data_IF_275056724825
#
_entry.id   IF_275056724825
#
_cell.length_a   1.000
_cell.length_b   1.000
_cell.length_c   1.000
_cell.angle_alpha   90.00
_cell.angle_beta   90.00
_cell.angle_gamma   90.00
#
_symmetry.space_group_name_H-M   'P 1'
#
loop_
_entity.id
_entity.type
_entity.pdbx_description
1 polymer ?
#
# COMPACT_ATOMS: atom_id res chain seq x y z
N UNK A 1 -20.31 10.05 9.19
CA UNK A 1 -19.01 9.96 8.86
C UNK A 1 -18.52 9.18 8.48
N UNK A 2 -17.93 9.17 7.14
CA UNK A 2 -17.37 8.22 5.95
C UNK A 2 -16.04 7.41 6.90
N UNK A 3 -15.69 7.07 7.91
CA UNK A 3 -14.33 6.33 8.52
C UNK A 3 -14.07 5.63 7.29
N UNK A 4 -13.82 6.14 6.31
CA UNK A 4 -12.50 5.03 5.48
C UNK A 4 -11.73 5.97 6.09
N UNK A 5 -11.27 5.01 6.62
CA UNK A 5 -9.62 4.92 7.36
C UNK A 5 -8.82 4.74 5.93
N UNK A 6 -8.23 5.68 5.30
CA UNK A 6 -7.32 5.77 4.14
C UNK A 6 -6.42 4.97 4.39
N UNK A 7 -6.12 3.91 4.03
CA UNK A 7 -5.18 2.69 4.49
C UNK A 7 -4.31 2.61 3.00
N UNK A 8 -3.37 3.22 2.74
CA UNK A 8 -2.66 3.48 2.24
C UNK A 8 -1.65 1.95 2.47
N UNK A 9 -1.10 1.53 0.98
CA UNK A 9 -0.01 0.02 1.40
C UNK A 9 1.43 1.15 2.39
N UNK A 10 1.62 2.04 2.06
CA UNK A 10 2.72 2.57 2.27
C UNK A 10 2.74 2.78 3.91
N UNK A 11 1.81 3.32 4.01
CA UNK A 11 1.00 3.69 5.65
C UNK A 11 1.54 2.21 6.62
N UNK A 12 0.89 1.18 5.95
CA UNK A 12 0.77 0.16 6.52
C UNK A 12 1.67 -1.08 6.84
N UNK A 13 2.41 -0.68 5.96
CA UNK A 13 3.74 -0.96 5.62
C UNK A 13 4.57 -0.50 6.64
N UNK A 14 4.53 1.20 7.18
CA UNK A 14 4.96 1.95 7.71
C UNK A 14 4.63 1.25 9.26
N UNK A 15 3.23 0.77 9.55
CA UNK A 15 3.20 0.02 10.79
C UNK A 15 3.72 -1.16 11.01
N UNK A 16 3.78 -2.40 10.51
CA UNK A 16 4.39 -3.18 10.14
C UNK A 16 5.70 -3.23 10.63
N UNK A 17 6.79 -2.18 9.97
CA UNK A 17 8.08 -1.85 10.26
C UNK A 17 8.28 -1.63 11.75
N UNK A 18 7.12 -0.45 11.99
CA UNK A 18 7.39 -0.37 13.78
C UNK A 18 7.39 -1.25 14.41
N UNK A 19 6.19 -2.23 14.30
CA UNK A 19 6.18 -3.46 15.41
C UNK A 19 7.00 -4.23 15.27
N UNK A 20 7.96 -4.43 13.99
CA UNK A 20 8.86 -5.54 13.94
C UNK A 20 10.12 -5.07 14.97
N UNK A 21 10.10 -4.04 14.63
CA UNK A 21 11.19 -3.25 15.71
C UNK A 21 10.85 -3.14 16.86
N UNK A 22 9.91 -2.37 17.76
CA UNK A 22 9.31 -2.85 18.86
C UNK A 22 10.14 -4.24 19.72
N UNK A 23 9.20 -5.32 18.63
CA UNK A 23 9.22 -6.50 18.63
C UNK A 23 10.78 -7.01 19.23
N UNK A 24 11.79 -6.24 18.67
CA UNK A 24 13.90 -6.27 18.74
C UNK A 24 14.01 -5.64 19.44
N UNK A 25 13.39 -4.85 20.38
CA UNK A 25 14.03 -3.56 21.07
C UNK A 25 14.65 -2.49 19.88
N UNK A 26 14.92 -2.85 18.99
CA UNK A 26 15.60 -1.77 17.80
C UNK A 26 15.60 -0.65 17.25
N UNK A 27 16.12 0.63 17.54
CA UNK A 27 15.22 1.75 17.04
C UNK A 27 15.92 2.05 15.53
N UNK A 28 15.31 2.58 14.76
CA UNK A 28 15.10 2.96 12.96
C UNK A 28 16.66 3.45 13.11
N UNK A 29 17.16 4.23 13.76
CA UNK A 29 17.83 4.78 13.78
C UNK A 29 19.48 3.93 14.11
N UNK A 30 19.47 2.61 14.91
CA UNK A 30 20.17 1.67 14.96
C UNK A 30 20.54 0.79 13.76
N UNK A 31 19.54 0.85 12.65
CA UNK A 31 19.81 0.10 11.68
C UNK A 31 20.44 0.41 10.72
N UNK A 32 20.79 1.78 10.47
CA UNK A 32 21.05 2.51 9.54
C UNK A 32 20.57 2.73 8.09
N UNK A 33 20.45 3.74 7.01
CA UNK A 33 19.43 3.93 6.06
C UNK A 33 19.37 2.76 5.20
N UNK A 34 20.26 1.77 4.80
CA UNK A 34 20.00 0.97 3.73
C UNK A 34 19.44 0.11 4.20
N UNK A 35 19.59 -0.85 5.11
CA UNK A 35 18.66 -2.01 5.98
C UNK A 35 17.58 -1.82 6.72
N UNK A 36 17.60 -0.13 6.60
CA UNK A 36 15.51 0.26 7.19
C UNK A 36 15.06 0.45 5.94
N UNK A 37 15.48 0.69 5.05
CA UNK A 37 15.03 0.72 3.26
C UNK A 37 14.77 -0.55 2.79
N UNK A 38 15.48 -1.64 3.16
CA UNK A 38 15.51 -2.96 2.78
C UNK A 38 14.17 -3.27 3.77
N UNK A 39 14.34 -3.41 4.62
CA UNK A 39 13.00 -4.11 5.56
C UNK A 39 11.48 -2.71 5.06
N UNK A 40 11.77 -1.92 5.05
CA UNK A 40 10.55 -1.17 4.92
C UNK A 40 10.42 -1.84 3.14
N UNK A 41 10.64 -1.84 2.53
CA UNK A 41 10.88 -2.46 0.88
C UNK A 41 9.83 -4.03 1.24
N UNK A 42 10.96 -4.74 2.24
CA UNK A 42 10.52 -6.21 2.36
C UNK A 42 8.24 -6.20 3.20
N UNK A 43 8.65 -5.28 3.89
CA UNK A 43 7.20 -4.94 4.49
C UNK A 43 6.20 -4.21 3.45
N UNK A 44 6.37 -2.92 2.51
CA UNK A 44 5.59 -2.90 1.04
C UNK A 44 5.41 -4.36 0.61
N UNK A 45 6.27 -4.89 0.12
CA UNK A 45 5.86 -6.25 -0.46
C UNK A 45 4.84 -7.17 0.09
N UNK A 46 5.42 -7.29 1.30
CA UNK A 46 4.38 -8.16 2.33
C UNK A 46 2.56 -7.88 2.31
N UNK A 47 2.68 -6.36 2.51
CA UNK A 47 0.90 -5.89 2.74
C UNK A 47 0.57 -6.25 1.14
N UNK A 48 1.30 -5.59 0.12
CA UNK A 48 0.81 -5.56 -1.48
C UNK A 48 0.65 -6.79 -1.50
N UNK A 49 1.50 -7.49 -1.40
CA UNK A 49 0.93 -9.07 -1.80
C UNK A 49 -0.29 -9.62 -1.29
N UNK A 50 -0.93 -9.04 -0.39
CA UNK A 50 -2.30 -9.34 0.25
C UNK A 50 -3.09 -8.27 -0.39
N UNK A 51 -3.32 -6.92 -0.72
CA UNK A 51 -3.87 -6.37 -1.38
C UNK A 51 -4.13 -6.77 -2.88
N UNK A 52 -2.94 -7.39 -3.45
CA UNK A 52 -3.22 -7.92 -4.56
C UNK A 52 -3.81 -9.01 -4.84
N UNK A 53 -3.82 -9.82 -3.94
CA UNK A 53 -4.91 -10.94 -3.79
C UNK A 53 -6.37 -10.25 -3.77
N UNK A 54 -6.49 -9.22 -3.24
CA UNK A 54 -7.95 -8.56 -2.81
C UNK A 54 -8.23 -7.85 -3.91
N UNK A 55 -7.31 -7.53 -4.79
CA UNK A 55 -7.74 -7.17 -6.37
C UNK A 55 -7.64 -7.69 -7.26
N UNK A 56 -7.48 -8.61 -6.97
CA UNK A 56 -7.48 -10.16 -7.93
C UNK A 56 -8.83 -10.68 -8.19
N UNK A 57 -9.80 -10.63 -7.13
CA UNK A 57 -11.13 -10.80 -6.60
C UNK A 57 -11.75 -9.93 -7.52
N UNK A 58 -11.15 -8.19 -7.79
CA UNK A 58 -11.87 -7.34 -8.23
C UNK A 58 -12.18 -7.52 -9.68
N UNK A 59 -10.74 -8.14 -10.62
CA UNK A 59 -10.68 -8.01 -11.94
C UNK A 59 -12.03 -8.93 -12.58
N UNK A 60 -12.40 -9.43 -11.85
CA UNK A 60 -14.41 -10.01 -12.24
C UNK A 60 -15.33 -9.18 -12.40
N UNK A 61 -15.04 -7.74 -11.62
CA UNK A 61 -15.95 -6.86 -11.62
C UNK A 61 -16.19 -5.38 -12.29
N UNK A 62 -14.90 -5.13 -12.85
CA UNK A 62 -14.20 -4.19 -13.90
C UNK A 62 -14.70 -4.23 -15.14
N UNK A 63 -16.21 -4.48 -14.92
CA UNK A 63 -17.01 -4.04 -16.36
C UNK A 63 -16.32 -2.87 -17.23
N UNK A 64 -15.57 -2.69 -18.09
CA UNK A 64 -14.89 -1.50 -18.89
C UNK A 64 -15.85 -0.38 -19.67
N UNK A 65 -17.18 -0.31 -19.20
CA UNK A 65 -18.07 0.07 -19.42
C UNK A 65 -18.73 1.85 -18.80
N UNK A 66 -17.51 2.61 -18.04
CA UNK A 66 -17.51 3.82 -17.60
C UNK A 66 -16.23 5.17 -17.59
N UNK A 67 -15.45 4.77 -18.42
CA UNK A 67 -14.67 5.80 -19.61
C UNK A 67 -15.28 6.66 -20.15
N UNK A 68 -16.82 6.56 -20.63
CA UNK A 68 -16.86 7.76 -21.30
C UNK A 68 -16.15 9.13 -21.05
N UNK A 69 -15.34 9.35 -21.49
CA UNK A 69 -14.62 10.70 -21.20
C UNK A 69 -15.34 11.77 -22.48
N UNK A 70 -16.54 11.94 -21.75
CA UNK A 70 -17.46 12.81 -22.91
C UNK A 70 -16.06 14.25 -22.96
N UNK A 71 -15.15 14.34 -23.68
CA UNK A 71 -14.77 15.43 -24.23
C UNK A 71 -14.85 16.02 -25.22
N UNK A 72 -16.02 16.55 -25.25
CA UNK A 72 -16.45 17.10 -26.61
C UNK A 72 -16.19 18.57 -26.34
N UNK A 73 -14.69 18.68 -27.33
CA UNK A 73 -14.32 19.95 -27.67
C UNK A 73 -13.96 19.82 -29.05
N UNK A 74 -14.91 21.17 -29.64
CA UNK A 74 -14.08 21.61 -30.96
C UNK A 74 -15.28 21.21 -32.45
N UNK A 75 -16.28 22.66 -32.35
CA UNK A 75 -16.04 23.34 -33.48
C UNK A 75 -17.49 24.42 -33.23
#
# INVERSE_FOLDING_TARGET
>A
MSDHTNWSPSYTAWKLLETILEGKGVKPTDLGKELLLDLFSDCVNSVSGEYVADIEDIDDELDDDDFEDDVEGDD
#
